data_IF_689948093852
#
_entry.id   IF_689948093852
#
_cell.length_a   1.000
_cell.length_b   1.000
_cell.length_c   1.000
_cell.angle_alpha   90.00
_cell.angle_beta   90.00
_cell.angle_gamma   90.00
#
_symmetry.space_group_name_H-M   'P 1'
#
loop_
_entity.id
_entity.type
_entity.pdbx_description
1 polymer ?
#
# COMPACT_ATOMS: atom_id res chain seq x y z
N UNK A 1 -42.95 -38.92 10.36
CA UNK A 1 -41.76 -39.21 10.14
C UNK A 1 -41.76 -38.18 8.38
N UNK A 2 -41.47 -36.95 9.45
CA UNK A 2 -40.51 -35.98 8.46
C UNK A 2 -39.64 -34.59 9.27
N UNK A 3 -38.70 -34.29 9.93
CA UNK A 3 -38.42 -33.34 10.45
C UNK A 3 -36.44 -33.56 10.10
N UNK A 4 -35.86 -33.31 9.14
CA UNK A 4 -34.31 -33.08 9.31
C UNK A 4 -33.85 -32.78 7.98
N UNK A 5 -33.87 -31.19 7.75
CA UNK A 5 -33.24 -30.50 6.64
C UNK A 5 -33.10 -28.75 6.58
N UNK A 6 -32.67 -28.68 7.55
CA UNK A 6 -32.31 -26.92 7.41
C UNK A 6 -31.19 -26.88 8.46
N UNK A 7 -29.97 -26.73 8.37
CA UNK A 7 -29.08 -26.42 9.16
C UNK A 7 -27.76 -26.38 8.45
N UNK A 8 -27.18 -26.48 6.96
CA UNK A 8 -25.99 -26.35 6.54
C UNK A 8 -25.65 -25.17 5.82
N UNK A 9 -26.25 -23.66 6.22
CA UNK A 9 -25.79 -22.68 5.35
C UNK A 9 -25.59 -21.36 5.84
N UNK A 10 -25.19 -21.60 6.87
CA UNK A 10 -24.33 -19.89 7.61
C UNK A 10 -23.08 -19.99 7.79
N UNK A 11 -22.29 -21.03 7.79
CA UNK A 11 -20.65 -21.09 8.28
C UNK A 11 -19.57 -20.31 6.68
N UNK A 12 -20.08 -19.81 5.94
CA UNK A 12 -19.15 -19.15 4.92
C UNK A 12 -19.40 -17.87 4.90
N UNK A 13 -19.83 -17.13 5.83
CA UNK A 13 -19.98 -15.56 5.27
C UNK A 13 -19.24 -15.10 7.08
N UNK A 14 -18.39 -15.90 7.69
CA UNK A 14 -17.85 -14.86 8.43
C UNK A 14 -16.49 -14.53 8.30
N UNK A 15 -16.06 -15.40 7.40
CA UNK A 15 -14.65 -15.37 7.01
C UNK A 15 -14.02 -14.49 6.58
N UNK A 16 -14.88 -12.85 6.20
CA UNK A 16 -14.86 -11.80 5.22
C UNK A 16 -14.43 -11.33 6.03
N UNK A 17 -14.60 -10.66 7.40
CA UNK A 17 -14.47 -9.57 8.42
C UNK A 17 -13.18 -9.97 9.06
N UNK A 18 -12.75 -10.85 9.05
CA UNK A 18 -11.66 -10.68 10.09
C UNK A 18 -10.24 -10.04 9.40
N UNK A 19 -10.51 -9.49 7.80
CA UNK A 19 -9.35 -8.51 7.05
C UNK A 19 -8.67 -6.84 7.91
N UNK A 20 -10.38 -6.26 8.72
CA UNK A 20 -10.45 -5.08 8.86
C UNK A 20 -11.11 -4.73 9.99
N UNK A 21 -10.32 -4.87 11.30
CA UNK A 21 -10.61 -5.10 12.85
C UNK A 21 -10.09 -3.90 13.11
N UNK A 22 -10.64 -2.89 14.20
CA UNK A 22 -10.51 -1.99 14.74
C UNK A 22 -8.72 -2.23 15.56
N UNK A 23 -8.50 -3.49 15.69
CA UNK A 23 -7.40 -3.98 16.66
C UNK A 23 -5.95 -3.71 16.01
N UNK A 24 -5.27 -3.09 16.92
CA UNK A 24 -3.93 -2.98 16.60
C UNK A 24 -3.12 -4.16 16.20
N UNK A 25 -2.76 -4.09 15.00
CA UNK A 25 -1.53 -4.79 14.64
C UNK A 25 -0.30 -4.85 15.60
N UNK A 26 0.41 -5.89 15.62
CA UNK A 26 2.04 -5.75 16.02
C UNK A 26 1.87 -4.76 17.11
N UNK A 27 1.39 -4.47 18.35
CA UNK A 27 0.79 -2.95 19.48
C UNK A 27 2.17 -2.64 19.37
N UNK A 28 2.97 -3.76 20.18
CA UNK A 28 4.38 -3.20 20.95
C UNK A 28 5.27 -3.28 19.99
N UNK A 29 5.17 -3.19 18.44
CA UNK A 29 5.80 -2.99 17.48
C UNK A 29 6.14 -1.38 17.26
N UNK A 30 6.91 -0.14 17.42
CA UNK A 30 7.04 0.76 17.46
C UNK A 30 7.15 1.03 15.83
N UNK A 31 8.50 0.77 15.38
CA UNK A 31 9.01 0.42 14.33
C UNK A 31 9.02 -0.95 13.55
N UNK A 32 7.58 -1.26 12.91
CA UNK A 32 7.85 -2.60 12.69
C UNK A 32 8.49 -2.93 10.67
N UNK A 33 9.40 -3.36 10.91
CA UNK A 33 9.91 -3.67 9.73
C UNK A 33 9.01 -4.98 8.63
N UNK A 34 9.11 -4.79 7.37
CA UNK A 34 8.56 -5.35 6.77
C UNK A 34 9.63 -5.63 5.27
N UNK A 35 8.92 -6.76 4.42
CA UNK A 35 9.46 -7.26 3.84
C UNK A 35 8.94 -6.97 2.17
N UNK A 36 9.11 -6.10 1.70
CA UNK A 36 8.34 -6.23 0.21
C UNK A 36 9.33 -7.40 -0.93
N UNK A 37 8.54 -8.67 -1.49
CA UNK A 37 9.20 -9.48 -2.32
C UNK A 37 8.69 -9.09 -3.08
N UNK A 38 9.77 -8.62 -4.16
CA UNK A 38 8.83 -7.93 -5.69
C UNK A 38 9.67 -9.42 -6.91
N UNK A 39 9.45 -9.03 -7.74
CA UNK A 39 9.52 -9.65 -9.09
C UNK A 39 11.29 -9.17 -9.77
N UNK A 40 11.67 -8.08 -9.12
CA UNK A 40 12.66 -7.95 -9.54
C UNK A 40 14.11 -7.62 -8.18
N UNK A 41 13.33 -8.52 -7.13
CA UNK A 41 13.97 -8.21 -6.26
C UNK A 41 13.23 -7.94 -4.82
N UNK A 42 14.16 -7.91 -3.43
CA UNK A 42 13.34 -7.18 -2.03
C UNK A 42 13.69 -5.96 -1.77
N UNK A 43 12.35 -5.66 -1.27
CA UNK A 43 12.92 -3.98 -0.69
C UNK A 43 12.62 -4.47 0.71
N UNK A 44 13.27 -3.67 1.82
CA UNK A 44 12.77 -3.96 3.10
C UNK A 44 12.69 -2.44 3.53
N UNK A 45 11.18 -2.19 4.03
CA UNK A 45 10.71 -1.05 5.00
C UNK A 45 10.68 -0.88 6.27
N UNK A 46 10.51 0.34 6.88
CA UNK A 46 10.80 0.62 8.15
C UNK A 46 9.49 1.29 8.21
N UNK A 47 8.38 1.35 9.34
CA UNK A 47 7.30 1.93 9.44
C UNK A 47 7.72 2.87 10.41
N UNK A 48 7.25 3.90 10.65
CA UNK A 48 7.18 4.99 11.84
C UNK A 48 5.25 4.68 12.31
N UNK A 49 5.23 4.16 13.49
CA UNK A 49 4.08 4.31 14.24
C UNK A 49 3.72 5.75 15.13
N UNK A 50 4.99 6.18 15.51
CA UNK A 50 5.08 7.33 16.57
C UNK A 50 4.53 8.70 15.41
N UNK A 51 5.41 8.84 14.03
CA UNK A 51 4.32 9.54 13.49
C UNK A 51 3.25 9.39 12.43
N UNK A 52 2.88 7.64 12.42
CA UNK A 52 1.87 7.85 11.60
C UNK A 52 1.17 6.38 12.17
N UNK A 53 0.31 6.47 13.40
CA UNK A 53 0.05 5.56 14.25
C UNK A 53 -1.57 4.94 13.51
N UNK A 54 -2.27 5.16 12.55
CA UNK A 54 -3.67 5.14 11.72
C UNK A 54 -3.08 4.71 10.43
N UNK A 55 -2.37 5.01 9.74
CA UNK A 55 -1.39 4.87 8.58
C UNK A 55 -1.01 3.59 8.69
N UNK A 56 0.14 3.32 9.74
CA UNK A 56 1.17 2.33 10.25
C UNK A 56 -0.15 1.17 10.16
N UNK A 57 -1.23 1.07 11.28
CA UNK A 57 -2.06 0.32 11.93
C UNK A 57 -2.30 -0.18 10.72
N UNK A 58 -3.16 0.58 9.95
CA UNK A 58 -4.31 0.00 8.38
C UNK A 58 -3.27 -0.60 7.88
N UNK A 59 -2.19 0.24 7.04
CA UNK A 59 -1.47 -0.57 6.56
C UNK A 59 -0.78 -2.13 6.80
N UNK A 60 -0.54 -2.33 8.19
CA UNK A 60 -0.35 -3.75 8.54
C UNK A 60 -1.39 -4.90 8.65
N UNK A 61 -2.80 -3.96 8.83
CA UNK A 61 -4.23 -5.01 8.50
C UNK A 61 -4.30 -5.44 7.17
N UNK A 62 -4.09 -4.23 6.10
CA UNK A 62 -4.07 -5.22 4.86
C UNK A 62 -2.91 -6.08 4.65
N UNK A 63 -1.72 -5.87 5.20
CA UNK A 63 -0.47 -6.79 5.28
C UNK A 63 -0.88 -7.99 5.92
N UNK A 64 -1.74 -8.12 6.80
CA UNK A 64 -2.51 -9.51 7.86
C UNK A 64 -2.77 -9.79 7.06
N UNK A 65 -4.05 -9.09 6.25
CA UNK A 65 -4.95 -9.67 5.06
C UNK A 65 -4.61 -10.33 4.43
N UNK A 66 -3.06 -10.24 3.79
CA UNK A 66 -2.40 -10.37 2.19
C UNK A 66 -3.35 -9.55 1.19
N UNK A 67 -3.70 -8.50 1.22
CA UNK A 67 -4.33 -7.71 0.16
C UNK A 67 -3.23 -7.17 -0.62
N UNK A 68 -1.68 -7.65 -0.16
CA UNK A 68 -1.02 -6.56 -1.62
C UNK A 68 -0.15 -7.82 -1.77
N UNK A 69 -0.58 -9.44 -1.88
CA UNK A 69 -0.06 -10.52 -2.30
C UNK A 69 -0.08 -10.41 -3.63
N UNK A 70 0.53 -11.11 -4.65
CA UNK A 70 -0.10 -10.77 -6.64
C UNK A 70 -0.24 -9.63 -6.97
N UNK A 71 0.26 -8.28 -6.22
CA UNK A 71 -0.21 -6.86 -6.54
C UNK A 71 0.75 -6.62 -7.51
N UNK A 72 0.33 -5.08 -7.91
CA UNK A 72 0.92 -4.44 -9.50
C UNK A 72 1.76 -3.29 -9.22
N UNK A 73 2.79 -3.18 -9.58
CA UNK A 73 3.22 -1.47 -9.35
C UNK A 73 2.63 -0.82 -10.60
N UNK A 74 1.40 -0.14 -10.95
CA UNK A 74 0.28 -0.15 -11.47
C UNK A 74 0.58 1.50 -12.01
N UNK A 75 1.01 1.85 -11.57
CA UNK A 75 2.27 3.17 -11.76
C UNK A 75 3.57 3.49 -11.92
N UNK A 76 4.25 3.51 -12.55
CA UNK A 76 5.61 3.73 -12.72
C UNK A 76 5.85 5.23 -13.48
N UNK A 77 6.61 6.16 -12.61
CA UNK A 77 7.08 7.79 -12.63
C UNK A 77 8.56 7.82 -12.90
N UNK A 78 9.43 7.40 -14.00
CA UNK A 78 10.71 7.93 -13.45
C UNK A 78 10.85 8.67 -13.18
N UNK A 79 12.34 9.34 -12.10
CA UNK A 79 12.48 10.81 -11.64
C UNK A 79 11.43 11.15 -10.49
N UNK A 80 10.67 10.35 -10.06
CA UNK A 80 9.66 10.80 -9.04
C UNK A 80 8.58 9.36 -8.09
N UNK A 81 8.07 8.63 -8.21
CA UNK A 81 7.03 7.63 -7.54
C UNK A 81 7.03 6.13 -8.49
N UNK A 82 6.98 5.39 -7.53
CA UNK A 82 6.51 4.02 -7.96
C UNK A 82 5.53 3.46 -7.20
N UNK A 83 4.35 3.12 -7.52
CA UNK A 83 2.65 3.17 -7.17
C UNK A 83 2.29 1.66 -6.69
N UNK A 84 2.28 1.34 -5.92
CA UNK A 84 1.19 -0.33 -5.99
C UNK A 84 0.19 -0.39 -4.91
N UNK A 85 -0.75 -1.22 -4.80
CA UNK A 85 -1.62 -1.56 -3.36
C UNK A 85 -3.13 -1.40 -4.23
N UNK A 86 -3.44 -1.30 -5.68
CA UNK A 86 -4.42 -0.64 -5.99
C UNK A 86 -5.17 -1.74 -7.01
N UNK A 87 -4.52 -2.98 -7.72
CA UNK A 87 -4.33 -4.17 -8.71
C UNK A 87 -3.77 -4.90 -8.25
N UNK A 88 -4.57 -6.08 -8.10
CA UNK A 88 -4.36 -7.30 -8.76
C UNK A 88 -3.19 -7.63 -9.76
N UNK A 89 -2.71 -8.81 -10.05
CA UNK A 89 -1.59 -8.84 -11.16
C UNK A 89 -2.65 -8.71 -12.39
N UNK A 90 -3.79 -9.47 -11.87
CA UNK A 90 -5.16 -10.08 -12.77
C UNK A 90 -5.79 -8.45 -13.28
N UNK A 91 -5.10 -7.64 -12.61
CA UNK A 91 -5.72 -6.33 -13.12
C UNK A 91 -7.44 -5.76 -12.18
N UNK A 92 -7.99 -7.10 -11.04
CA UNK A 92 -8.58 -6.49 -10.34
C UNK A 92 -8.40 -5.88 -9.27
N UNK A 93 -9.29 -5.16 -8.54
CA UNK A 93 -9.24 -3.94 -7.47
C UNK A 93 -8.67 -4.82 -6.07
N UNK A 94 -7.86 -4.53 -5.43
CA UNK A 94 -8.17 -4.73 -3.98
C UNK A 94 -8.81 -4.36 -3.45
N UNK A 95 -8.97 -5.32 -2.58
CA UNK A 95 -10.29 -5.03 -0.98
C UNK A 95 -9.86 -4.34 -0.32
N UNK A 96 -10.91 -2.62 -0.36
CA UNK A 96 -9.80 -1.88 0.63
C UNK A 96 -10.85 -2.44 1.92
N UNK A 97 -9.82 -1.48 3.36
CA UNK A 97 -10.52 -1.51 4.25
C UNK A 97 -11.16 -0.20 4.90
N UNK A 98 -11.70 0.67 3.75
CA UNK A 98 -12.13 1.77 4.26
C UNK A 98 -10.89 2.85 4.02
N UNK A 99 -11.23 4.07 4.08
CA UNK A 99 -10.51 4.69 3.91
C UNK A 99 -9.67 5.18 5.57
N UNK A 100 -8.86 6.21 5.50
CA UNK A 100 -8.19 6.67 7.03
C UNK A 100 -8.15 8.18 6.94
N UNK A 101 -7.74 8.69 7.91
CA UNK A 101 -7.20 9.68 8.31
C UNK A 101 -6.36 10.22 7.46
N UNK A 102 -6.03 11.52 6.89
CA UNK A 102 -4.51 11.94 6.70
C UNK A 102 -4.05 12.39 7.68
N UNK A 103 -2.61 11.73 7.80
CA UNK A 103 -1.60 11.91 9.02
C UNK A 103 -0.54 12.78 8.15
N UNK A 104 -0.87 13.40 7.05
CA UNK A 104 0.73 14.39 6.43
C UNK A 104 1.56 15.45 7.35
N UNK A 105 0.63 15.95 8.20
CA UNK A 105 1.28 16.79 9.28
C UNK A 105 1.91 15.82 10.15
N UNK A 106 2.26 15.12 9.88
CA UNK A 106 3.11 14.39 11.34
C UNK A 106 4.79 14.60 11.23
N UNK A 107 5.21 15.53 10.60
CA UNK A 107 6.66 16.18 10.30
C UNK A 107 7.58 15.16 9.60
N UNK A 108 7.34 14.54 8.83
CA UNK A 108 8.23 13.35 7.81
C UNK A 108 7.33 14.14 6.26
N UNK A 109 8.50 14.07 5.37
CA UNK A 109 8.88 14.74 4.31
C UNK A 109 8.73 13.75 3.56
N UNK A 110 8.13 14.12 2.27
CA UNK A 110 8.46 12.85 0.89
C UNK A 110 9.41 13.00 0.21
N UNK A 111 10.47 12.46 1.05
CA UNK A 111 11.91 13.03 0.48
C UNK A 111 12.38 11.40 -0.45
N UNK A 112 13.19 10.98 -0.94
CA UNK A 112 13.86 9.79 -1.49
C UNK A 112 14.15 8.48 -0.62
N UNK A 113 12.98 7.81 -0.93
CA UNK A 113 12.98 6.52 -0.31
C UNK A 113 11.96 6.39 0.74
N UNK A 114 11.37 7.36 0.94
CA UNK A 114 9.89 7.33 1.82
C UNK A 114 8.57 6.18 1.30
N UNK A 115 8.30 6.09 1.86
CA UNK A 115 6.86 5.12 1.73
C UNK A 115 5.91 5.95 2.09
N UNK A 116 4.74 6.66 1.20
CA UNK A 116 3.48 7.24 1.94
C UNK A 116 2.48 6.78 0.99
N UNK A 117 1.10 7.06 1.79
CA UNK A 117 -0.24 6.70 1.08
C UNK A 117 -0.73 7.54 -0.21
N UNK A 118 -0.71 6.82 -1.10
CA UNK A 118 -1.77 7.28 -2.41
C UNK A 118 -3.25 7.58 -1.47
N UNK A 119 -4.06 9.06 -2.59
CA UNK A 119 -5.47 9.06 -2.36
C UNK A 119 -6.09 10.04 -3.44
N UNK A 120 -7.08 10.55 -3.43
CA UNK A 120 -8.08 11.61 -4.62
C UNK A 120 -7.79 12.67 -3.68
N UNK A 121 -8.37 13.61 -4.86
CA UNK A 121 -8.79 14.99 -3.92
C UNK A 121 -9.01 15.05 -2.33
N UNK A 122 -10.15 14.20 -2.23
CA UNK A 122 -10.38 14.51 -0.48
C UNK A 122 -9.23 13.70 0.63
N UNK A 123 -8.60 14.81 1.03
CA UNK A 123 -7.25 14.35 1.76
C UNK A 123 -7.54 13.21 2.73
N UNK A 124 -9.01 12.56 3.25
CA UNK A 124 -9.15 11.53 4.12
C UNK A 124 -9.47 10.29 3.15
N UNK A 125 -9.03 10.31 1.64
CA UNK A 125 -9.89 9.38 0.76
C UNK A 125 -8.51 8.12 0.52
N UNK A 126 -7.00 8.18 1.43
CA UNK A 126 -6.38 7.07 1.19
C UNK A 126 -6.81 5.87 1.71
N UNK A 127 -6.95 4.63 1.44
CA UNK A 127 -7.06 3.34 1.68
C UNK A 127 -6.19 2.50 1.41
N UNK A 128 -5.83 1.60 0.43
CA UNK A 128 -4.67 0.88 -0.18
C UNK A 128 -3.71 1.49 -0.75
N UNK A 129 -3.97 2.04 -1.30
CA UNK A 129 -2.95 2.46 -2.82
C UNK A 129 -2.05 2.86 -1.63
N UNK A 130 -0.19 3.26 -2.08
CA UNK A 130 0.70 3.33 -1.56
C UNK A 130 1.67 3.67 -2.74
N UNK A 131 2.65 4.64 -2.63
CA UNK A 131 4.04 4.62 -3.37
C UNK A 131 5.03 4.96 -2.47
N UNK A 132 6.45 4.50 -3.29
CA UNK A 132 7.92 4.69 -2.68
C UNK A 132 8.28 6.01 -3.65
N UNK A 133 9.12 6.66 -2.86
CA UNK A 133 9.46 7.85 -3.43
C UNK A 133 10.77 7.88 -3.86
N UNK A 134 10.94 8.24 -5.52
CA UNK A 134 12.30 7.55 -5.92
C UNK A 134 13.57 8.68 -5.95
N UNK A 135 12.76 9.92 -5.31
CA UNK A 135 13.47 11.61 -5.20
C UNK A 135 12.43 12.15 -4.32
N UNK A 136 13.46 13.44 -3.84
CA UNK A 136 12.54 13.95 -2.97
C UNK A 136 11.94 14.52 -3.70
N UNK A 137 10.07 14.89 -3.29
CA UNK A 137 9.07 15.41 -3.55
C UNK A 137 8.32 16.22 -2.17
N UNK A 138 9.00 17.36 -2.52
CA UNK A 138 8.55 18.26 -1.90
C UNK A 138 7.27 18.81 -1.80
N UNK A 139 7.31 18.55 -3.49
CA UNK A 139 5.73 19.09 -3.74
C UNK A 139 4.76 18.15 -3.23
N UNK A 140 4.95 17.22 -2.31
CA UNK A 140 3.68 16.30 -2.27
C UNK A 140 3.71 16.59 -0.85
N UNK A 141 4.29 17.24 0.14
CA UNK A 141 4.55 17.61 1.66
C UNK A 141 3.22 18.48 1.99
N UNK A 142 2.93 18.63 3.01
CA UNK A 142 1.75 19.53 3.36
C UNK A 142 1.93 21.12 3.42
N UNK A 143 1.08 21.66 3.34
CA UNK A 143 1.44 23.25 3.29
C UNK A 143 0.00 23.96 4.04
N UNK A 144 0.33 25.30 4.03
CA UNK A 144 -1.04 26.29 4.77
C UNK A 144 -1.79 26.00 4.01
N UNK A 145 -2.00 25.59 2.53
CA UNK A 145 -2.81 25.90 1.47
C UNK A 145 -3.80 24.64 1.62
N UNK A 146 -3.14 23.15 1.61
CA UNK A 146 -3.40 21.97 1.44
C UNK A 146 -3.00 20.82 2.26
N UNK A 147 -3.79 19.92 2.47
CA UNK A 147 -3.31 18.91 2.64
C UNK A 147 -1.82 17.95 2.24
N UNK A 148 -1.11 17.41 2.51
CA UNK A 148 -0.12 16.61 1.73
C UNK A 148 -0.04 15.12 1.76
N UNK A 149 0.76 14.24 1.51
CA UNK A 149 0.61 12.64 1.43
C UNK A 149 1.08 12.31 2.42
N UNK A 150 0.34 11.65 3.74
CA UNK A 150 1.35 10.80 4.81
C UNK A 150 1.99 10.06 4.14
N UNK A 151 3.45 10.48 4.63
CA UNK A 151 4.69 9.55 4.89
C UNK A 151 4.62 8.78 6.40
N UNK A 152 4.78 7.33 6.29
CA UNK A 152 4.81 6.05 7.51
C UNK A 152 5.83 5.42 7.37
N UNK A 153 7.05 5.88 7.03
CA UNK A 153 7.85 4.74 6.93
C UNK A 153 8.86 4.95 5.71
N UNK A 154 9.57 4.31 5.57
CA UNK A 154 10.94 4.30 4.78
C UNK A 154 11.94 2.89 4.27
N UNK A 155 12.05 3.02 3.48
CA UNK A 155 13.04 1.88 2.88
C UNK A 155 14.47 1.98 3.57
N UNK A 156 15.13 0.75 4.23
CA UNK A 156 16.05 0.33 4.98
C UNK A 156 16.82 -0.24 3.96
N UNK A 157 16.33 -0.99 3.66
CA UNK A 157 16.99 -1.82 2.35
C UNK A 157 16.49 -1.82 0.82
N UNK A 158 17.27 -1.83 -0.19
CA UNK A 158 16.57 -2.64 -1.94
C UNK A 158 16.17 -1.50 -2.44
N UNK A 159 17.03 -0.53 -2.30
CA UNK A 159 16.37 1.00 -2.83
C UNK A 159 17.49 0.91 -4.32
N UNK A 160 17.88 0.13 -4.52
CA UNK A 160 18.40 -0.10 -5.88
C UNK A 160 17.51 -1.45 -6.40
N UNK A 161 16.60 -2.30 -6.01
CA UNK A 161 15.37 -2.52 -6.88
C UNK A 161 14.25 -1.30 -6.48
N UNK A 162 14.45 -0.68 -6.20
CA UNK A 162 12.95 0.54 -6.33
C UNK A 162 13.64 1.92 -7.40
N UNK A 163 15.20 1.78 -7.74
CA UNK A 163 15.66 2.37 -8.98
C UNK A 163 15.21 1.74 -10.20
N UNK A 164 15.40 0.35 -10.55
CA UNK A 164 15.00 -0.77 -10.92
C UNK A 164 14.00 -0.76 -11.54
N UNK A 165 12.78 -0.81 -10.72
CA UNK A 165 11.59 -0.74 -10.96
C UNK A 165 11.17 0.86 -11.43
N UNK A 166 11.70 1.87 -10.74
CA UNK A 166 11.56 3.30 -11.18
C UNK A 166 12.20 3.08 -13.29
N UNK A 167 12.75 2.62 -13.47
CA UNK A 167 13.54 2.48 -14.63
C UNK A 167 13.27 1.49 -15.95
N UNK A 168 11.77 0.82 -15.43
CA UNK A 168 10.94 0.02 -16.38
C UNK A 168 10.31 0.87 -17.81
N UNK A 169 10.37 0.30 -18.62
CA UNK A 169 9.48 1.03 -19.56
C UNK A 169 7.52 0.74 -19.53
N UNK A 170 7.53 2.18 -19.54
CA UNK A 170 5.90 2.45 -19.23
C UNK A 170 5.06 3.08 -20.17
N UNK A 171 3.84 2.88 -20.47
CA UNK A 171 2.75 3.04 -21.61
C UNK A 171 1.58 3.47 -20.40
N UNK A 172 0.68 3.63 -21.75
CA UNK A 172 -0.73 3.71 -21.56
C UNK A 172 -1.57 2.78 -21.32
N UNK A 173 -2.15 2.22 -20.17
CA UNK A 173 -2.98 1.00 -20.69
C UNK A 173 -4.39 1.00 -20.47
N UNK A 174 -5.15 0.51 -21.71
CA UNK A 174 -6.49 0.31 -21.98
C UNK A 174 -7.72 -0.17 -21.15
N UNK A 175 -7.04 -0.89 -20.17
CA UNK A 175 -7.81 -2.05 -19.11
C UNK A 175 -8.08 -0.80 -17.71
N UNK A 176 -7.09 -0.31 -17.88
CA UNK A 176 -6.69 0.47 -16.05
C UNK A 176 -7.33 2.25 -16.65
N UNK A 177 -7.47 2.18 -18.21
CA UNK A 177 -7.32 3.59 -17.75
C UNK A 177 -6.73 4.85 -17.92
N UNK A 178 -5.54 4.15 -17.75
CA UNK A 178 -3.92 4.93 -16.87
C UNK A 178 -3.16 4.98 -17.63
N UNK A 179 -2.15 5.97 -17.30
CA UNK A 179 -0.87 6.55 -17.80
C UNK A 179 0.47 5.70 -16.88
N UNK A 180 1.49 5.36 -17.81
CA UNK A 180 2.74 5.30 -16.89
C UNK A 180 2.85 3.81 -16.14
N UNK A 181 1.84 3.04 -17.17
CA UNK A 181 2.06 1.61 -16.34
C UNK A 181 2.91 1.06 -16.94
N UNK A 182 3.75 -0.18 -16.46
CA UNK A 182 4.68 -0.81 -16.66
C UNK A 182 4.11 -1.55 -18.27
N UNK A 183 5.36 -2.02 -18.77
CA UNK A 183 4.61 -2.42 -20.43
C UNK A 183 4.76 -3.97 -19.85
N UNK A 184 5.93 -4.49 -19.15
CA UNK A 184 6.02 -5.63 -18.51
C UNK A 184 5.84 -5.59 -17.00
N UNK A 185 4.29 -6.57 -16.64
CA UNK A 185 4.27 -6.14 -15.48
C UNK A 185 5.19 -6.79 -14.06
N UNK A 186 5.52 -5.38 -13.32
CA UNK A 186 6.46 -5.49 -12.12
C UNK A 186 5.21 -5.76 -10.97
N UNK A 187 5.74 -7.03 -9.92
CA UNK A 187 4.76 -7.72 -9.36
C UNK A 187 5.45 -7.22 -7.87
N UNK A 188 3.94 -6.79 -7.12
CA UNK A 188 4.73 -7.77 -5.39
C UNK A 188 4.49 -8.82 -5.35
N UNK A 189 5.32 -10.09 -4.96
CA UNK A 189 4.63 -11.26 -4.78
C UNK A 189 4.01 -11.83 -3.49
N UNK A 190 4.77 -11.04 -2.74
CA UNK A 190 3.97 -11.01 -0.64
C UNK A 190 4.97 -10.03 -0.03
N UNK A 191 3.77 -9.23 0.80
CA UNK A 191 4.41 -8.44 1.96
C UNK A 191 4.42 -9.12 3.23
N UNK A 192 5.57 -9.11 3.95
CA UNK A 192 6.10 -9.94 5.30
C UNK A 192 6.29 -8.84 6.32
N UNK A 193 6.28 -9.14 7.67
CA UNK A 193 6.72 -9.18 8.64
C UNK A 193 7.70 -9.47 8.98
N UNK A 194 8.96 -9.20 9.29
CA UNK A 194 10.75 -9.69 9.78
C UNK A 194 10.35 -9.99 11.04
#
# INVERSE_FOLDING_TARGET
>A
MKIILTLLLSLSWQLVLAACSDEQVFADNTFPELTIETSLGNVVIELDRNRAPITVNHFLQLVKGKAYDNNLFHRVVADYVIQAGAYKADLSDVKSCGTIYNESGNGLSNDRGTIAMARYDDPHSASNSFYINVKDNHNLNPNKKSWGYTVFGYVVSGMDVVDQIAQVKTAFNKELDAENVPVEPVKIISVRMN
#
